data_IF_830577307226
#
_entry.id   IF_830577307226
#
_cell.length_a   1.000
_cell.length_b   1.000
_cell.length_c   1.000
_cell.angle_alpha   90.00
_cell.angle_beta   90.00
_cell.angle_gamma   90.00
#
_symmetry.space_group_name_H-M   'P 1'
#
loop_
_entity.id
_entity.type
_entity.pdbx_description
1 polymer ?
#
# COMPACT_ATOMS: atom_id res chain seq x y z
N UNK A 1 -6.35 -15.42 -3.85
CA UNK A 1 -5.71 -14.49 -4.41
C UNK A 1 -5.45 -12.97 -3.98
N UNK A 2 -5.62 -12.09 -3.43
CA UNK A 2 -6.07 -11.28 -3.16
C UNK A 2 -5.62 -10.03 -4.26
N UNK A 3 -6.84 -9.13 -5.13
CA UNK A 3 -6.32 -8.70 -6.37
C UNK A 3 -5.60 -7.18 -5.68
N UNK A 4 -5.80 -6.58 -4.73
CA UNK A 4 -5.23 -5.63 -4.15
C UNK A 4 -3.81 -5.68 -3.51
N UNK A 5 -3.24 -6.71 -3.07
CA UNK A 5 -1.99 -7.22 -2.42
C UNK A 5 -1.47 -7.50 -3.67
N UNK A 6 -1.93 -8.45 -5.21
CA UNK A 6 -1.34 -8.72 -5.95
C UNK A 6 -0.83 -7.10 -6.90
N UNK A 7 -1.45 -6.09 -7.22
CA UNK A 7 -1.87 -4.87 -7.62
C UNK A 7 -0.98 -4.14 -6.94
N UNK A 8 -0.89 -4.15 -5.44
CA UNK A 8 0.31 -3.55 -4.36
C UNK A 8 2.16 -4.41 -4.72
N UNK A 9 2.15 -5.46 -5.11
CA UNK A 9 3.09 -6.03 -5.09
C UNK A 9 3.85 -5.62 -6.42
N UNK A 10 2.92 -5.62 -7.53
CA UNK A 10 3.55 -5.50 -8.97
C UNK A 10 3.45 -3.87 -9.23
N UNK A 11 2.91 -2.81 -8.11
CA UNK A 11 3.33 -0.99 -8.24
C UNK A 11 4.66 -1.35 -7.72
N UNK A 12 4.92 -2.22 -6.69
CA UNK A 12 6.18 -2.08 -6.21
C UNK A 12 7.44 -2.77 -7.06
N UNK A 13 7.05 -4.07 -8.22
CA UNK A 13 8.28 -4.04 -8.78
C UNK A 13 8.65 -2.99 -9.68
N UNK A 14 7.02 -2.49 -10.35
CA UNK A 14 7.03 -1.53 -11.63
C UNK A 14 7.96 -0.30 -10.90
N UNK A 15 8.06 0.44 -9.82
CA UNK A 15 8.35 1.46 -8.98
C UNK A 15 9.39 1.37 -8.31
N UNK A 16 10.57 0.74 -8.81
CA UNK A 16 11.85 0.16 -8.35
C UNK A 16 12.12 1.19 -7.25
N UNK A 17 12.83 2.14 -6.80
CA UNK A 17 12.93 2.82 -5.61
C UNK A 17 11.97 3.43 -5.01
N UNK A 18 11.12 3.95 -6.04
CA UNK A 18 9.93 4.95 -5.78
C UNK A 18 8.77 4.60 -4.75
N UNK A 19 8.38 5.50 -3.75
CA UNK A 19 7.40 5.40 -2.72
C UNK A 19 6.07 5.40 -4.13
N UNK A 20 4.84 4.98 -3.37
CA UNK A 20 3.57 5.38 -3.52
C UNK A 20 2.73 5.42 -2.73
N UNK A 21 1.39 5.86 -3.08
CA UNK A 21 0.10 5.91 -2.38
C UNK A 21 -0.72 4.89 -2.37
N UNK A 22 -1.66 4.24 -1.10
CA UNK A 22 -2.23 3.11 -1.30
C UNK A 22 -3.53 3.52 -2.19
N UNK A 23 -3.63 4.90 -2.60
CA UNK A 23 -5.00 5.30 -3.73
C UNK A 23 -4.33 5.41 -5.10
N UNK A 24 -3.06 5.37 -5.17
CA UNK A 24 -2.88 5.09 -6.87
C UNK A 24 -2.79 3.98 -7.28
N UNK A 25 -2.92 2.51 -6.14
CA UNK A 25 -3.05 1.04 -6.40
C UNK A 25 -4.78 1.32 -6.87
N UNK A 26 -5.81 1.87 -5.78
CA UNK A 26 -7.12 1.42 -5.84
C UNK A 26 -7.82 2.41 -7.52
N UNK A 27 -6.85 3.58 -7.10
CA UNK A 27 -7.39 4.47 -8.70
C UNK A 27 -7.14 3.95 -9.98
N UNK A 28 -5.79 3.04 -9.93
CA UNK A 28 -5.33 2.08 -11.37
C UNK A 28 -6.52 0.98 -11.38
N UNK A 29 -6.92 0.20 -10.42
CA UNK A 29 -7.66 -1.09 -10.86
C UNK A 29 -9.27 -0.44 -10.82
N UNK A 30 -9.96 0.66 -10.10
CA UNK A 30 -11.25 1.21 -9.97
C UNK A 30 -10.97 2.55 -9.89
N UNK A 31 -10.66 3.21 -11.28
CA UNK A 31 -10.42 4.85 -11.36
C UNK A 31 -11.71 5.29 -11.34
N UNK A 32 -13.03 5.21 -10.96
CA UNK A 32 -14.73 5.53 -10.51
C UNK A 32 -15.08 5.21 -9.18
N UNK A 33 -14.60 4.52 -8.83
CA UNK A 33 -14.91 3.49 -7.71
C UNK A 33 -14.13 3.70 -6.18
N UNK A 34 -12.67 4.13 -6.74
CA UNK A 34 -11.40 4.18 -5.67
C UNK A 34 -12.02 4.25 -3.87
N UNK A 35 -12.53 5.32 -3.69
CA UNK A 35 -12.63 6.00 -2.72
C UNK A 35 -13.41 4.48 -1.26
N UNK A 36 -14.24 3.79 -2.25
CA UNK A 36 -15.02 2.78 -1.63
C UNK A 36 -14.09 1.59 -1.24
N UNK A 37 -12.69 1.34 -1.96
CA UNK A 37 -12.15 0.44 -1.83
C UNK A 37 -10.87 0.70 -1.08
N UNK A 38 -10.68 1.83 -0.56
CA UNK A 38 -9.56 2.64 0.34
C UNK A 38 -9.66 1.74 1.97
N UNK A 39 -10.46 1.64 2.60
CA UNK A 39 -9.93 0.34 2.99
C UNK A 39 -9.62 -0.75 2.90
N UNK A 40 -10.41 -1.72 2.13
CA UNK A 40 -9.14 -2.83 1.75
C UNK A 40 -7.97 -2.74 1.11
N UNK A 41 -7.82 -1.79 0.49
CA UNK A 41 -6.60 -1.75 0.62
C UNK A 41 -5.35 -1.59 1.52
N UNK A 42 -5.69 -0.33 2.25
CA UNK A 42 -5.24 -0.74 3.20
C UNK A 42 -5.27 -1.87 4.44
N UNK A 43 -6.09 -2.59 4.35
CA UNK A 43 -6.03 -3.77 5.18
C UNK A 43 -4.81 -4.97 4.45
N UNK A 44 -5.35 -4.68 2.84
CA UNK A 44 -4.24 -5.46 2.13
C UNK A 44 -2.95 -5.15 2.69
N UNK A 45 -2.70 -3.58 2.22
CA UNK A 45 -0.83 -3.22 2.64
C UNK A 45 -0.60 -3.89 3.91
N UNK A 46 -1.39 -3.47 5.04
CA UNK A 46 -0.84 -3.52 6.08
C UNK A 46 -0.74 -4.99 6.76
N UNK A 47 -1.43 -6.24 5.98
CA UNK A 47 -1.08 -7.36 5.55
C UNK A 47 0.20 -7.90 4.93
N UNK A 48 0.40 -7.30 4.14
CA UNK A 48 1.75 -6.98 3.29
C UNK A 48 2.94 -6.90 4.25
N UNK A 49 2.45 -5.60 4.81
CA UNK A 49 3.50 -4.93 5.33
C UNK A 49 4.23 -6.11 7.07
N UNK A 50 3.41 -6.43 7.63
CA UNK A 50 3.18 -7.54 8.49
C UNK A 50 4.43 -8.87 7.96
N UNK A 51 3.60 -9.18 6.81
CA UNK A 51 4.80 -9.63 6.38
C UNK A 51 6.00 -10.29 5.70
N UNK A 52 6.45 -8.89 6.13
CA UNK A 52 7.89 -8.12 5.57
C UNK A 52 7.94 -7.58 3.38
N UNK A 53 6.60 -8.06 3.26
CA UNK A 53 6.52 -7.89 1.80
C UNK A 53 6.88 -6.74 1.06
N UNK A 54 6.52 -5.53 1.88
CA UNK A 54 6.14 -4.79 1.54
C UNK A 54 7.10 -3.44 2.31
N UNK A 55 7.40 -2.05 2.50
CA UNK A 55 7.75 -1.35 3.58
C UNK A 55 6.47 -0.08 3.58
N UNK A 56 6.40 0.33 4.33
CA UNK A 56 4.92 1.53 4.72
C UNK A 56 5.72 2.47 5.73
N UNK A 57 5.78 3.84 5.31
CA UNK A 57 6.35 4.87 6.04
C UNK A 57 4.76 6.21 6.37
N UNK A 58 5.48 7.04 7.03
CA UNK A 58 4.40 8.38 7.07
C UNK A 58 5.58 9.01 7.04
N UNK A 59 5.02 10.07 6.22
CA UNK A 59 6.42 11.67 6.44
C UNK A 59 7.80 11.02 6.32
N UNK A 60 7.78 9.45 5.86
CA UNK A 60 9.10 9.50 5.52
C UNK A 60 9.97 8.64 6.92
N UNK A 61 9.27 8.14 7.69
CA UNK A 61 9.16 7.61 9.14
C UNK A 61 8.69 6.16 8.86
N UNK A 62 9.01 4.62 9.05
CA UNK A 62 8.25 3.51 8.99
C UNK A 62 7.58 3.45 10.17
N UNK A 63 5.68 3.06 9.90
CA UNK A 63 4.91 3.27 10.99
C UNK A 63 5.05 1.61 11.69
N UNK A 64 4.31 1.69 12.95
CA UNK A 64 4.16 0.63 13.75
C UNK A 64 2.92 -0.56 12.84
N UNK A 65 3.97 -1.86 12.75
CA UNK A 65 2.61 -2.82 12.27
C UNK A 65 1.62 -2.86 13.22
N UNK A 66 1.58 -2.31 14.56
CA UNK A 66 0.50 -2.69 15.25
C UNK A 66 -0.73 -1.52 15.35
N UNK A 67 -0.42 -0.43 15.26
CA UNK A 67 -0.91 0.49 14.37
C UNK A 67 -1.97 0.88 12.90
N UNK A 68 -2.86 1.63 13.70
CA UNK A 68 -3.91 1.89 12.23
C UNK A 68 -3.27 3.17 11.92
N UNK A 69 -2.74 3.34 10.97
CA UNK A 69 -2.22 4.86 10.64
C UNK A 69 -3.34 5.40 10.04
N UNK A 70 -3.35 7.17 10.12
CA UNK A 70 -4.04 7.97 9.74
C UNK A 70 -3.60 8.80 8.87
N UNK A 71 -4.44 9.02 7.72
CA UNK A 71 -4.04 9.81 6.57
C UNK A 71 -2.91 9.66 6.11
N UNK A 72 -2.04 10.39 5.07
CA UNK A 72 -1.49 10.09 3.94
C UNK A 72 -0.06 8.66 4.25
N UNK A 73 -0.28 8.01 3.49
CA UNK A 73 0.92 6.79 3.81
C UNK A 73 1.76 6.67 2.23
N UNK A 74 2.91 6.16 2.61
CA UNK A 74 3.49 5.85 1.58
C UNK A 74 4.22 4.12 1.51
N UNK A 75 3.77 3.57 0.29
CA UNK A 75 4.21 1.82 -0.03
C UNK A 75 5.65 1.96 -0.84
N UNK A 76 6.72 1.01 -0.38
CA UNK A 76 7.66 0.60 -0.82
C UNK A 76 7.95 -0.58 -1.03
N UNK A 77 9.23 -1.05 -1.89
CA UNK A 77 9.68 -2.26 -1.46
C UNK A 77 10.51 -2.20 -0.42
N UNK A 78 10.43 -3.86 0.08
CA UNK A 78 11.40 -4.11 1.14
C UNK A 78 12.81 -3.92 1.19
N UNK A 79 13.39 -3.38 2.00
CA UNK A 79 15.08 -3.22 1.53
C UNK A 79 15.48 -4.31 1.47
#
# INVERSE_FOLDING_TARGET
MDVLKTAILEMCRKRKDKSFCPSEVVRQLYPEDWRLFMEEVRESMMELYLQGKIRVSQKGIPIDPNQIPKGPLRISKPK
#
